data_IF_903601122376
#
_entry.id   IF_903601122376
#
_cell.length_a   1.000
_cell.length_b   1.000
_cell.length_c   1.000
_cell.angle_alpha   90.00
_cell.angle_beta   90.00
_cell.angle_gamma   90.00
#
_symmetry.space_group_name_H-M   'P 1'
#
loop_
_entity.id
_entity.type
_entity.pdbx_description
1 polymer ?
#
# COMPACT_ATOMS: atom_id res chain seq x y z
N UNK A 1 24.07 42.60 -6.75
CA UNK A 1 24.83 41.50 -6.30
C UNK A 1 25.71 40.39 -7.82
N UNK A 2 26.45 40.77 -8.18
CA UNK A 2 27.05 39.94 -10.11
C UNK A 2 27.82 38.62 -9.22
N UNK A 3 26.84 37.49 -9.92
CA UNK A 3 27.51 36.25 -9.72
C UNK A 3 28.68 35.95 -10.42
N UNK A 4 29.85 35.79 -9.54
CA UNK A 4 31.16 35.69 -10.63
C UNK A 4 30.86 34.13 -11.49
N UNK A 5 31.35 34.08 -12.86
CA UNK A 5 31.62 33.23 -13.91
C UNK A 5 32.80 33.11 -13.57
N UNK A 6 32.73 31.47 -13.07
CA UNK A 6 34.18 30.54 -12.97
C UNK A 6 34.52 30.15 -14.24
N UNK A 7 35.80 31.49 -15.01
CA UNK A 7 36.21 31.07 -16.11
C UNK A 7 37.39 29.84 -16.11
N UNK A 8 37.07 28.83 -16.75
CA UNK A 8 37.73 27.41 -16.44
C UNK A 8 38.76 27.42 -18.33
N UNK A 9 39.88 27.86 -18.32
CA UNK A 9 40.52 28.17 -19.51
C UNK A 9 40.75 26.52 -19.74
N UNK A 10 40.28 26.01 -20.31
CA UNK A 10 40.59 24.91 -21.48
C UNK A 10 41.80 24.93 -22.43
N UNK A 11 42.59 23.84 -22.29
CA UNK A 11 43.70 23.83 -23.48
C UNK A 11 42.82 22.48 -24.41
N UNK A 12 42.81 23.44 -25.52
CA UNK A 12 42.08 22.62 -26.29
C UNK A 12 42.61 21.28 -27.27
N UNK A 13 43.96 22.04 -27.13
CA UNK A 13 45.42 21.18 -27.90
C UNK A 13 45.65 20.09 -26.85
N UNK A 14 45.81 20.35 -25.99
CA UNK A 14 45.81 19.12 -24.67
C UNK A 14 45.16 18.08 -24.61
N UNK A 15 43.51 18.60 -24.89
CA UNK A 15 42.69 17.53 -24.69
C UNK A 15 42.53 17.05 -26.03
N UNK A 16 42.53 17.34 -27.69
CA UNK A 16 42.07 16.52 -28.69
C UNK A 16 43.88 15.35 -28.22
N UNK A 17 44.90 15.75 -27.94
CA UNK A 17 45.80 14.65 -27.42
C UNK A 17 45.63 13.36 -27.00
N UNK A 18 44.62 13.77 -25.88
CA UNK A 18 44.27 12.47 -24.96
C UNK A 18 42.84 11.87 -25.70
N UNK A 19 42.70 12.67 -26.53
CA UNK A 19 41.06 11.82 -27.23
C UNK A 19 41.88 10.45 -27.71
N UNK A 20 40.94 9.89 -28.43
CA UNK A 20 40.99 8.57 -29.10
C UNK A 20 40.59 8.90 -30.55
N UNK A 21 41.53 8.41 -31.60
CA UNK A 21 41.48 8.80 -32.79
C UNK A 21 40.41 9.10 -33.51
N UNK A 22 39.02 8.57 -33.68
CA UNK A 22 37.90 8.67 -34.10
C UNK A 22 37.60 10.17 -33.50
N UNK A 23 37.51 10.45 -32.34
CA UNK A 23 37.16 11.66 -31.37
C UNK A 23 38.28 13.09 -31.65
N UNK A 24 39.28 12.41 -32.48
CA UNK A 24 40.57 13.91 -33.05
C UNK A 24 39.60 14.18 -33.99
N UNK A 25 39.27 13.54 -35.10
CA UNK A 25 38.64 13.75 -36.37
C UNK A 25 37.73 15.14 -35.97
N UNK A 26 36.76 14.88 -35.29
CA UNK A 26 35.60 15.50 -34.90
C UNK A 26 35.96 17.13 -34.21
N UNK A 27 37.48 16.97 -33.79
CA UNK A 27 37.94 18.33 -32.81
C UNK A 27 38.83 19.19 -34.24
N UNK A 28 39.16 18.73 -34.83
CA UNK A 28 39.76 19.91 -36.17
C UNK A 28 38.94 20.95 -36.47
N UNK A 29 37.20 21.06 -36.28
CA UNK A 29 37.07 22.18 -36.17
C UNK A 29 35.17 22.25 -35.28
N UNK A 30 35.82 22.29 -33.81
CA UNK A 30 34.79 22.40 -33.15
C UNK A 30 33.89 23.45 -32.93
N UNK A 31 33.16 23.38 -33.22
CA UNK A 31 31.56 24.30 -33.05
C UNK A 31 31.61 24.61 -31.84
N UNK A 32 31.69 25.52 -30.95
CA UNK A 32 31.87 26.16 -30.20
C UNK A 32 30.23 27.26 -29.86
N UNK A 33 29.38 26.39 -29.32
CA UNK A 33 27.93 27.58 -29.06
C UNK A 33 28.37 28.02 -27.84
N UNK A 34 27.94 29.23 -27.66
CA UNK A 34 27.65 29.72 -26.04
C UNK A 34 26.05 30.10 -26.88
N UNK A 35 25.21 29.41 -26.13
CA UNK A 35 24.00 30.62 -26.06
C UNK A 35 22.79 28.94 -25.01
N UNK A 36 22.12 30.29 -24.23
CA UNK A 36 20.99 29.53 -23.55
C UNK A 36 20.03 28.83 -24.93
N UNK A 37 19.47 27.64 -24.81
CA UNK A 37 18.19 27.47 -25.77
C UNK A 37 17.19 27.80 -25.11
N UNK A 38 17.01 29.07 -25.54
CA UNK A 38 15.45 30.12 -25.12
C UNK A 38 14.90 29.16 -26.48
N UNK A 39 13.09 29.00 -25.73
CA UNK A 39 11.85 28.76 -26.32
C UNK A 39 11.32 29.73 -26.69
N UNK A 40 11.82 31.27 -26.70
CA UNK A 40 11.60 32.50 -27.27
C UNK A 40 11.72 32.16 -28.78
N UNK A 41 10.67 32.27 -29.52
CA UNK A 41 10.99 31.90 -30.69
C UNK A 41 9.65 30.86 -31.33
N UNK A 42 9.84 30.16 -30.45
CA UNK A 42 8.89 28.45 -31.07
C UNK A 42 7.41 28.98 -30.19
N UNK A 43 6.56 29.91 -31.17
CA UNK A 43 5.68 30.08 -30.61
C UNK A 43 4.14 29.08 -31.42
N UNK A 44 4.09 28.09 -30.00
CA UNK A 44 3.07 27.47 -30.60
C UNK A 44 1.30 28.09 -30.10
N UNK A 45 0.81 28.17 -31.68
CA UNK A 45 -0.14 28.87 -31.59
C UNK A 45 -1.24 28.09 -30.78
N UNK A 46 -1.67 28.36 -29.17
CA UNK A 46 -2.59 27.75 -28.61
C UNK A 46 -3.62 27.82 -29.17
N UNK A 47 -4.28 28.06 -30.06
CA UNK A 47 -5.65 28.10 -30.88
C UNK A 47 -5.30 27.47 -32.17
N UNK A 48 -4.29 27.07 -32.82
CA UNK A 48 -4.20 26.13 -34.04
C UNK A 48 -5.25 25.08 -33.48
N UNK A 49 -5.61 24.46 -34.41
CA UNK A 49 -6.57 23.61 -34.75
C UNK A 49 -6.04 22.04 -34.65
N UNK A 50 -4.46 21.67 -34.46
CA UNK A 50 -3.85 20.65 -34.23
C UNK A 50 -3.95 20.63 -32.78
N UNK A 51 -4.07 21.94 -31.97
CA UNK A 51 -3.54 22.00 -30.42
C UNK A 51 -5.15 21.96 -30.17
N UNK A 52 -6.43 22.05 -30.39
CA UNK A 52 -7.46 21.81 -30.39
C UNK A 52 -7.90 20.55 -30.23
N UNK A 53 -7.33 20.26 -31.72
CA UNK A 53 -7.89 18.74 -31.62
C UNK A 53 -7.35 17.57 -30.23
N UNK A 54 -6.41 18.10 -30.06
CA UNK A 54 -5.59 17.20 -29.32
C UNK A 54 -6.15 17.76 -27.81
N UNK A 55 -6.59 18.60 -27.45
CA UNK A 55 -7.07 18.87 -25.92
C UNK A 55 -8.75 18.13 -26.28
N UNK A 56 -9.11 18.13 -27.48
CA UNK A 56 -10.90 17.51 -27.50
C UNK A 56 -10.40 16.14 -27.54
N UNK A 57 -9.64 15.65 -27.81
CA UNK A 57 -8.70 13.87 -27.89
C UNK A 57 -8.35 13.53 -26.25
N UNK A 58 -7.57 14.56 -25.94
CA UNK A 58 -7.65 14.36 -23.95
C UNK A 58 -8.77 14.49 -23.33
N UNK A 59 -9.60 15.07 -23.93
CA UNK A 59 -11.03 15.49 -22.60
C UNK A 59 -12.03 13.96 -22.90
N UNK A 60 -11.70 13.70 -24.65
CA UNK A 60 -12.54 12.92 -24.65
C UNK A 60 -11.89 11.39 -23.76
N UNK A 61 -10.48 11.19 -23.34
CA UNK A 61 -9.92 10.21 -23.30
C UNK A 61 -10.25 10.18 -21.52
N UNK A 62 -10.33 11.70 -21.25
CA UNK A 62 -10.56 11.59 -19.67
C UNK A 62 -12.01 11.06 -19.38
N UNK A 63 -12.38 11.45 -20.31
CA UNK A 63 -14.33 11.10 -20.03
C UNK A 63 -14.48 9.70 -19.75
N UNK A 64 -13.58 8.79 -20.93
CA UNK A 64 -13.82 7.46 -20.64
C UNK A 64 -12.95 6.48 -19.32
N UNK A 65 -12.20 7.35 -19.26
CA UNK A 65 -11.43 6.58 -17.61
C UNK A 65 -12.24 7.26 -16.05
N UNK A 66 -12.81 8.31 -16.58
CA UNK A 66 -13.94 8.50 -15.22
C UNK A 66 -15.23 7.79 -15.26
N UNK A 67 -15.42 7.60 -16.44
CA UNK A 67 -16.97 6.55 -16.22
C UNK A 67 -15.91 4.95 -16.36
N UNK A 68 -14.99 4.51 -17.02
CA UNK A 68 -14.75 3.31 -16.72
C UNK A 68 -14.10 3.21 -14.46
N UNK A 69 -13.35 4.25 -14.38
CA UNK A 69 -13.68 3.91 -12.73
C UNK A 69 -14.83 4.00 -12.07
N UNK A 70 -15.76 5.09 -12.28
CA UNK A 70 -17.26 4.69 -11.73
C UNK A 70 -18.12 3.54 -11.52
N UNK A 71 -17.88 2.83 -12.87
CA UNK A 71 -18.12 1.65 -12.79
C UNK A 71 -17.60 0.81 -12.56
N UNK A 72 -16.41 0.49 -12.26
CA UNK A 72 -15.58 -0.31 -11.19
C UNK A 72 -16.11 0.00 -9.94
N UNK A 73 -16.49 1.61 -9.61
CA UNK A 73 -16.57 1.30 -7.97
C UNK A 73 -18.27 1.46 -7.83
N UNK A 74 -19.12 1.69 -8.62
CA UNK A 74 -20.50 1.15 -8.43
C UNK A 74 -20.08 -0.66 -8.53
N UNK A 75 -19.56 -1.52 -8.96
CA UNK A 75 -19.38 -3.10 -9.22
C UNK A 75 -18.95 -3.49 -7.46
N UNK A 76 -18.15 -2.88 -7.12
CA UNK A 76 -17.14 -2.87 -5.97
C UNK A 76 -17.64 -2.36 -4.76
N UNK A 77 -18.90 -1.89 -4.58
CA UNK A 77 -19.87 -1.47 -4.00
C UNK A 77 -20.66 -2.35 -3.62
N UNK A 78 -21.50 -2.81 -4.76
CA UNK A 78 -22.24 -3.82 -4.93
C UNK A 78 -21.75 -4.93 -4.31
N UNK A 79 -20.46 -5.52 -4.85
CA UNK A 79 -19.64 -6.73 -4.01
C UNK A 79 -19.49 -6.81 -2.52
N UNK A 80 -19.82 -5.42 -2.50
CA UNK A 80 -19.27 -5.07 -0.57
C UNK A 80 -20.14 -5.30 0.02
N UNK A 81 -21.17 -4.87 -0.37
CA UNK A 81 -22.90 -5.19 0.17
C UNK A 81 -23.21 -6.54 0.13
N UNK A 82 -23.06 -7.39 -1.12
CA UNK A 82 -23.37 -8.64 -1.47
C UNK A 82 -22.37 -9.87 -0.25
N UNK A 83 -21.43 -8.85 0.34
CA UNK A 83 -20.80 -9.66 1.07
C UNK A 83 -21.36 -9.56 2.46
N UNK A 84 -21.33 -8.54 3.03
CA UNK A 84 -21.84 -7.85 4.10
C UNK A 84 -23.44 -8.72 4.16
N UNK A 85 -23.81 -8.55 3.12
CA UNK A 85 -25.44 -9.82 3.55
C UNK A 85 -25.07 -11.23 3.31
N UNK A 86 -24.11 -11.88 2.75
CA UNK A 86 -23.58 -12.81 3.12
C UNK A 86 -23.59 -13.76 4.64
N UNK A 87 -22.20 -12.01 4.85
CA UNK A 87 -21.60 -12.66 6.34
C UNK A 87 -23.16 -13.04 7.01
N UNK A 88 -23.96 -11.88 7.08
CA UNK A 88 -24.95 -11.52 7.87
C UNK A 88 -25.66 -12.97 7.72
N UNK A 89 -26.24 -13.23 6.91
CA UNK A 89 -27.03 -14.82 6.50
C UNK A 89 -26.31 -15.73 7.20
N UNK A 90 -24.48 -16.05 7.17
CA UNK A 90 -23.64 -16.80 7.53
C UNK A 90 -23.79 -16.80 9.44
N UNK A 91 -23.93 -15.40 9.62
CA UNK A 91 -24.12 -15.59 11.19
C UNK A 91 -25.01 -16.14 11.82
N UNK A 92 -26.16 -15.57 11.12
CA UNK A 92 -27.14 -16.13 11.59
C UNK A 92 -27.98 -17.64 11.51
N UNK A 93 -27.19 -18.40 10.73
CA UNK A 93 -27.09 -19.73 10.67
C UNK A 93 -26.33 -20.12 11.78
N UNK A 94 -25.21 -19.75 11.83
CA UNK A 94 -24.23 -20.42 12.97
C UNK A 94 -24.97 -19.86 14.32
N UNK A 95 -25.39 -18.68 14.74
CA UNK A 95 -26.40 -18.79 15.64
C UNK A 95 -26.98 -19.67 15.93
N UNK A 96 -28.13 -20.11 14.55
CA UNK A 96 -28.95 -21.07 14.90
C UNK A 96 -28.33 -22.67 15.34
N UNK A 97 -27.23 -22.89 14.53
CA UNK A 97 -26.52 -23.93 14.99
C UNK A 97 -26.55 -24.25 16.56
N UNK A 98 -25.57 -23.03 17.26
CA UNK A 98 -25.17 -23.09 18.46
C UNK A 98 -26.19 -23.07 18.97
N UNK A 99 -27.90 -22.58 18.75
CA UNK A 99 -28.87 -22.43 19.45
C UNK A 99 -29.84 -24.13 19.51
N UNK A 100 -29.22 -24.83 18.58
CA UNK A 100 -29.60 -26.17 18.39
C UNK A 100 -29.75 -26.75 20.19
N UNK A 101 -30.89 -27.80 20.62
CA UNK A 101 -30.97 -28.26 21.84
C UNK A 101 -29.71 -29.11 21.69
N UNK A 102 -29.50 -30.47 20.85
CA UNK A 102 -28.12 -30.54 20.43
C UNK A 102 -26.77 -30.42 20.88
N UNK A 103 -26.59 -29.12 20.17
CA UNK A 103 -25.67 -28.28 20.86
C UNK A 103 -25.56 -27.70 22.20
N UNK A 104 -26.44 -27.04 23.06
CA UNK A 104 -26.69 -27.07 23.85
C UNK A 104 -26.38 -28.19 25.32
N UNK A 105 -27.18 -28.88 24.87
CA UNK A 105 -27.12 -30.35 25.79
C UNK A 105 -25.69 -30.59 25.57
N UNK A 106 -24.85 -30.96 24.55
CA UNK A 106 -23.70 -31.44 24.61
C UNK A 106 -22.58 -30.40 25.52
N UNK A 107 -23.10 -29.28 25.20
CA UNK A 107 -22.12 -27.62 25.81
C UNK A 107 -22.19 -28.18 27.06
N UNK A 108 -23.21 -28.44 27.72
CA UNK A 108 -23.63 -28.47 29.35
C UNK A 108 -23.48 -29.78 29.90
N UNK A 109 -23.69 -30.71 29.22
CA UNK A 109 -23.02 -32.18 29.51
C UNK A 109 -21.38 -32.02 29.78
N UNK A 110 -20.52 -31.18 28.96
CA UNK A 110 -18.79 -30.98 29.43
C UNK A 110 -18.71 -29.76 30.13
N UNK A 111 -19.14 -29.03 30.53
CA UNK A 111 -19.29 -28.02 31.32
C UNK A 111 -19.55 -28.63 32.71
N UNK A 112 -20.73 -29.45 32.82
CA UNK A 112 -21.03 -30.63 33.87
C UNK A 112 -19.89 -31.37 34.51
N UNK A 113 -19.62 -32.08 32.92
CA UNK A 113 -18.29 -33.17 33.50
C UNK A 113 -17.28 -32.40 34.31
N UNK A 114 -16.48 -30.79 33.42
CA UNK A 114 -15.14 -30.49 33.77
C UNK A 114 -15.76 -29.84 35.55
N UNK A 115 -16.85 -29.43 35.77
CA UNK A 115 -17.33 -29.42 36.80
C UNK A 115 -17.34 -30.05 37.99
N UNK A 116 -17.55 -31.32 37.97
CA UNK A 116 -17.62 -32.96 38.32
C UNK A 116 -15.81 -32.97 38.66
N UNK A 117 -15.28 -33.02 37.79
CA UNK A 117 -13.74 -33.02 37.80
C UNK A 117 -12.86 -31.88 38.21
N UNK A 118 -13.38 -31.04 38.71
CA UNK A 118 -12.83 -29.77 39.72
C UNK A 118 -13.19 -30.19 41.06
N UNK A 119 -14.58 -30.43 41.68
CA UNK A 119 -15.06 -30.77 42.37
C UNK A 119 -14.37 -32.19 43.16
N UNK A 120 -13.89 -32.93 42.01
CA UNK A 120 -13.54 -34.74 42.73
C UNK A 120 -11.85 -34.31 42.79
N UNK A 121 -10.88 -33.49 41.91
CA UNK A 121 -9.84 -32.86 42.25
C UNK A 121 -9.74 -32.60 43.91
N UNK A 122 -10.86 -31.43 44.58
CA UNK A 122 -11.02 -30.75 44.87
C UNK A 122 -10.73 -29.85 44.54
N UNK A 123 -10.69 -28.19 45.27
CA UNK A 123 -9.62 -27.02 45.31
C UNK A 123 -8.57 -27.57 45.55
N UNK A 124 -7.63 -27.76 45.05
CA UNK A 124 -6.33 -27.67 45.04
C UNK A 124 -5.52 -26.20 45.00
N UNK A 125 -6.49 -25.44 45.64
CA UNK A 125 -5.38 -24.21 46.01
C UNK A 125 -5.28 -24.70 47.48
N UNK A 126 -4.07 -25.47 47.73
CA UNK A 126 -4.11 -25.64 48.96
C UNK A 126 -2.70 -24.26 49.51
N UNK A 127 -2.67 -23.57 48.50
CA UNK A 127 -2.04 -22.20 48.72
C UNK A 127 -2.95 -21.48 49.88
N UNK A 128 -2.51 -21.48 51.21
CA UNK A 128 -3.71 -20.46 51.89
C UNK A 128 -2.84 -19.43 51.75
N UNK A 129 -3.16 -18.36 51.34
CA UNK A 129 -2.23 -17.14 50.95
C UNK A 129 -2.05 -16.39 52.37
N UNK A 130 -0.80 -16.58 53.06
CA UNK A 130 -0.47 -16.45 54.12
C UNK A 130 -0.09 -14.98 53.85
N UNK A 131 -1.04 -13.92 54.78
CA UNK A 131 -0.66 -12.40 54.79
C UNK A 131 0.88 -12.19 54.37
N UNK A 132 0.96 -11.60 53.60
CA UNK A 132 2.50 -11.18 52.98
C UNK A 132 3.14 -12.02 51.54
N UNK A 133 2.48 -13.21 51.70
CA UNK A 133 2.55 -14.29 50.45
C UNK A 133 2.39 -13.79 48.78
N UNK A 134 3.15 -12.98 47.57
CA UNK A 134 2.78 -12.72 46.23
C UNK A 134 3.05 -13.83 45.80
N UNK A 135 2.17 -14.38 45.21
CA UNK A 135 1.97 -15.16 44.24
C UNK A 135 2.30 -14.49 42.84
N UNK A 136 3.54 -14.71 42.41
CA UNK A 136 4.09 -14.34 41.03
C UNK A 136 3.28 -15.39 39.96
N UNK A 137 2.87 -15.50 39.65
CA UNK A 137 1.81 -16.48 38.63
C UNK A 137 3.16 -15.82 37.22
N UNK A 138 3.26 -17.27 37.06
CA UNK A 138 4.05 -17.57 35.59
C UNK A 138 3.15 -16.83 34.50
N UNK A 139 3.97 -16.45 33.72
CA UNK A 139 3.07 -15.93 32.13
C UNK A 139 3.06 -16.87 31.69
N UNK A 140 1.71 -17.10 31.03
CA UNK A 140 0.91 -17.98 30.41
C UNK A 140 1.44 -17.48 29.13
N UNK A 141 1.88 -18.73 27.92
CA UNK A 141 2.40 -18.41 26.98
C UNK A 141 0.97 -18.05 26.14
N UNK A 142 0.82 -17.06 25.31
CA UNK A 142 -0.24 -16.62 24.48
C UNK A 142 -0.48 -17.62 23.41
N UNK A 143 -1.44 -18.03 23.21
CA UNK A 143 -1.80 -18.60 21.92
C UNK A 143 -1.85 -17.72 20.89
N UNK A 144 -1.02 -17.96 19.85
CA UNK A 144 -1.41 -16.88 18.41
C UNK A 144 -2.46 -17.44 17.99
N UNK A 145 -3.82 -16.42 17.58
CA UNK A 145 -5.15 -16.92 17.27
C UNK A 145 -5.02 -16.76 15.62
N UNK A 146 -5.03 -18.47 14.88
CA UNK A 146 -4.85 -18.23 13.76
C UNK A 146 -5.77 -17.22 12.80
N UNK A 147 -5.57 -16.32 12.19
CA UNK A 147 -6.24 -15.55 11.34
C UNK A 147 -6.56 -17.08 9.86
#
# INVERSE_FOLDING_TARGET
MGAGYVTRRVDLHRLIVRLGPEARQEMDQPVVSFGSTSNRGRAVVATSDGVLAAIHELDAAKEVATKAKEDRQARAAHACEARATQLAMDERDENQRRQSPGFRRRKDAWRSAAKRQRDQLGSTNEDTPVAGAVVVGEPRPKRARRS
#
